data_IF_008544197873
#
_entry.id   IF_008544197873
#
_cell.length_a   1.000
_cell.length_b   1.000
_cell.length_c   1.000
_cell.angle_alpha   90.00
_cell.angle_beta   90.00
_cell.angle_gamma   90.00
#
_symmetry.space_group_name_H-M   'P 1'
#
loop_
_entity.id
_entity.type
_entity.pdbx_description
1 polymer ?
#
# COMPACT_ATOMS: atom_id res chain seq x y z
N UNK A 1 -13.27 34.68 -12.44
CA UNK A 1 -12.01 33.70 -11.65
C UNK A 1 -11.50 34.74 -10.35
N UNK A 2 -11.59 34.77 -9.39
CA UNK A 2 -10.90 35.88 -7.90
C UNK A 2 -9.79 35.63 -7.73
N UNK A 3 -9.09 36.77 -8.05
CA UNK A 3 -7.54 37.13 -8.01
C UNK A 3 -7.35 36.26 -6.77
N UNK A 4 -8.02 36.53 -5.81
CA UNK A 4 -7.95 35.57 -4.23
C UNK A 4 -7.66 34.26 -4.73
N UNK A 5 -8.37 33.37 -5.59
CA UNK A 5 -7.82 31.96 -5.96
C UNK A 5 -6.26 31.67 -6.58
N UNK A 6 -6.69 33.12 -7.54
CA UNK A 6 -5.15 32.64 -8.44
C UNK A 6 -4.05 32.72 -7.82
N UNK A 7 -4.13 33.39 -6.44
CA UNK A 7 -2.79 33.66 -5.56
C UNK A 7 -3.00 32.47 -4.63
N UNK A 8 -3.90 31.81 -3.70
CA UNK A 8 -4.15 30.18 -3.55
C UNK A 8 -3.74 29.26 -4.02
N UNK A 9 -3.80 29.53 -5.54
CA UNK A 9 -3.72 28.12 -6.17
C UNK A 9 -1.75 28.32 -6.51
N UNK A 10 -1.57 29.45 -6.65
CA UNK A 10 0.40 29.73 -6.91
C UNK A 10 0.70 29.53 -5.69
N UNK A 11 0.39 30.09 -4.15
CA UNK A 11 1.34 29.39 -3.08
C UNK A 11 1.12 27.70 -3.22
N UNK A 12 0.38 26.92 -3.47
CA UNK A 12 0.47 25.60 -3.12
C UNK A 12 1.27 25.13 -4.29
N UNK A 13 1.64 25.88 -5.30
CA UNK A 13 2.30 25.35 -6.25
C UNK A 13 3.61 24.67 -5.69
N UNK A 14 4.04 23.35 -5.86
CA UNK A 14 5.63 22.88 -5.74
C UNK A 14 6.52 22.79 -6.71
N UNK A 15 7.78 24.44 -6.02
CA UNK A 15 8.72 24.51 -7.01
C UNK A 15 9.17 23.52 -8.35
N UNK A 16 9.49 23.78 -9.44
CA UNK A 16 9.79 23.28 -10.74
C UNK A 16 11.00 22.46 -10.90
N UNK A 17 11.42 22.46 -9.42
CA UNK A 17 13.42 22.12 -9.70
C UNK A 17 13.57 20.58 -8.72
N UNK A 18 13.23 19.67 -9.40
CA UNK A 18 13.74 18.66 -9.49
C UNK A 18 13.53 17.50 -10.52
N UNK A 19 13.87 17.32 -11.28
CA UNK A 19 13.71 16.38 -12.59
C UNK A 19 12.74 14.87 -12.38
N UNK A 20 13.33 14.40 -11.08
CA UNK A 20 12.87 13.11 -9.59
C UNK A 20 11.63 13.98 -9.62
N UNK A 21 10.92 15.12 -9.57
CA UNK A 21 9.73 15.16 -8.58
C UNK A 21 8.48 15.11 -10.09
N UNK A 22 9.18 15.70 -11.18
CA UNK A 22 8.53 15.70 -12.28
C UNK A 22 8.02 14.04 -12.88
N UNK A 23 9.27 13.50 -12.71
CA UNK A 23 8.53 11.67 -13.32
C UNK A 23 7.88 10.92 -12.47
N UNK A 24 7.78 11.43 -11.32
CA UNK A 24 6.55 10.77 -10.38
C UNK A 24 5.06 11.72 -10.01
N UNK A 25 5.61 12.52 -10.02
CA UNK A 25 4.15 13.53 -10.90
C UNK A 25 3.38 13.00 -11.84
N UNK A 26 4.28 12.57 -12.87
CA UNK A 26 3.77 12.08 -14.24
C UNK A 26 3.68 10.78 -13.92
N UNK A 27 3.77 9.68 -13.26
CA UNK A 27 3.61 8.45 -12.95
C UNK A 27 2.04 8.57 -12.10
N UNK A 28 2.01 9.15 -10.85
CA UNK A 28 1.08 9.69 -10.42
C UNK A 28 -0.15 9.78 -10.77
N UNK A 29 -0.17 10.93 -11.81
CA UNK A 29 -0.99 11.60 -12.30
C UNK A 29 -1.36 10.67 -13.27
N UNK A 30 -0.64 9.67 -14.19
CA UNK A 30 -1.14 8.90 -15.13
C UNK A 30 -1.91 7.57 -14.67
N UNK A 31 -1.47 7.37 -13.13
CA UNK A 31 -2.02 6.44 -12.53
C UNK A 31 -3.66 6.77 -12.17
N UNK A 32 -3.83 7.57 -11.71
CA UNK A 32 -4.80 8.44 -11.24
C UNK A 32 -5.44 7.94 -12.18
N UNK A 33 -5.69 9.11 -13.25
CA UNK A 33 -6.53 8.82 -14.66
C UNK A 33 -6.84 7.01 -15.03
N UNK A 34 -5.81 6.53 -15.00
CA UNK A 34 -6.00 4.75 -15.29
C UNK A 34 -6.86 4.13 -14.53
N UNK A 35 -7.27 4.90 -12.98
CA UNK A 35 -7.71 3.76 -11.65
C UNK A 35 -8.04 4.87 -11.14
N UNK A 36 -9.36 5.64 -11.61
CA UNK A 36 -10.47 6.65 -10.89
C UNK A 36 -11.15 6.22 -11.74
N UNK A 37 -12.20 6.55 -10.57
CA UNK A 37 -13.76 6.15 -10.88
C UNK A 37 -14.21 7.38 -10.02
N UNK A 38 -16.19 7.40 -10.59
CA UNK A 38 -16.51 8.50 -9.74
C UNK A 38 -18.11 7.36 -8.96
N UNK A 39 -18.49 7.37 -8.15
CA UNK A 39 -19.52 6.74 -8.19
C UNK A 39 -20.83 7.54 -8.29
N UNK A 40 -22.09 6.51 -7.72
CA UNK A 40 -23.08 7.40 -8.48
C UNK A 40 -23.64 8.57 -7.50
N UNK A 41 -23.02 8.50 -6.23
CA UNK A 41 -23.15 9.26 -5.24
C UNK A 41 -22.45 10.31 -5.27
N UNK A 42 -21.53 10.93 -6.18
CA UNK A 42 -20.79 11.70 -6.70
C UNK A 42 -19.17 11.64 -5.76
N UNK A 43 -18.76 10.41 -5.26
CA UNK A 43 -17.51 9.70 -4.43
C UNK A 43 -16.32 9.39 -5.43
N UNK A 44 -15.22 9.92 -5.32
CA UNK A 44 -14.29 9.80 -5.84
C UNK A 44 -13.69 8.07 -5.68
N UNK A 45 -13.06 7.09 -6.06
CA UNK A 45 -12.73 6.01 -5.66
C UNK A 45 -11.11 6.15 -6.83
N UNK A 46 -10.28 5.98 -6.10
CA UNK A 46 -8.99 6.08 -6.70
C UNK A 46 -8.08 4.70 -5.90
N UNK A 47 -7.71 3.77 -7.09
CA UNK A 47 -6.71 2.68 -6.47
C UNK A 47 -5.40 3.31 -6.14
N UNK A 48 -5.16 3.11 -5.07
CA UNK A 48 -3.57 3.02 -4.26
C UNK A 48 -2.59 2.14 -5.41
N UNK A 49 -1.70 2.96 -5.31
CA UNK A 49 -0.31 2.58 -6.06
C UNK A 49 0.43 1.75 -5.47
N UNK A 50 0.79 0.33 -5.66
CA UNK A 50 1.77 -0.40 -4.95
C UNK A 50 2.90 -0.70 -5.94
N UNK A 51 3.74 -0.22 -4.94
CA UNK A 51 5.18 -0.22 -5.63
C UNK A 51 5.93 -1.95 -5.90
N UNK A 52 6.12 -2.48 -6.63
CA UNK A 52 5.91 -3.55 -7.29
C UNK A 52 7.94 -4.38 -7.06
N UNK A 53 8.24 -2.96 -6.76
CA UNK A 53 9.81 -3.46 -7.22
C UNK A 53 10.57 -3.86 -6.04
N UNK A 54 9.61 -3.80 -4.92
CA UNK A 54 10.47 -4.38 -3.05
C UNK A 54 10.24 -5.39 -2.90
N UNK A 55 12.04 -6.35 -3.29
CA UNK A 55 11.83 -7.57 -2.77
C UNK A 55 11.72 -7.60 -1.57
N UNK A 56 11.19 -8.44 -0.71
CA UNK A 56 10.48 -8.78 0.22
C UNK A 56 11.58 -9.03 1.42
N UNK A 57 12.95 -9.71 0.54
CA UNK A 57 14.27 -9.98 1.25
C UNK A 57 14.97 -8.92 2.29
N UNK A 58 14.77 -7.17 1.37
CA UNK A 58 15.30 -6.12 2.29
C UNK A 58 14.15 -5.56 3.43
N UNK A 59 13.09 -6.45 4.00
CA UNK A 59 12.14 -6.15 4.33
C UNK A 59 11.89 -7.03 5.52
N UNK A 60 13.04 -8.50 5.41
CA UNK A 60 12.22 -9.36 6.42
C UNK A 60 12.68 -9.31 7.95
N UNK A 61 13.99 -8.79 8.12
CA UNK A 61 14.34 -7.88 9.40
C UNK A 61 13.33 -7.66 9.81
N UNK A 62 13.28 -6.20 9.77
CA UNK A 62 11.99 -5.57 9.88
C UNK A 62 10.60 -6.39 10.35
N UNK A 63 9.86 -6.61 9.13
CA UNK A 63 8.57 -7.69 9.09
C UNK A 63 8.60 -8.60 10.30
N UNK A 64 9.87 -9.41 10.42
CA UNK A 64 9.83 -10.54 11.46
C UNK A 64 9.86 -9.56 13.05
N UNK A 65 10.83 -8.22 13.17
CA UNK A 65 10.54 -7.73 13.93
C UNK A 65 9.65 -7.38 14.37
N UNK A 66 8.44 -7.03 13.69
CA UNK A 66 7.14 -6.50 13.72
C UNK A 66 6.03 -7.55 13.93
N UNK A 67 6.08 -8.40 13.19
CA UNK A 67 5.76 -9.94 13.66
C UNK A 67 5.62 -10.35 15.26
N UNK A 68 6.83 -9.94 15.24
CA UNK A 68 7.38 -10.62 16.89
C UNK A 68 6.91 -9.88 17.77
N UNK A 69 6.65 -8.59 18.00
CA UNK A 69 6.15 -7.26 18.51
C UNK A 69 4.56 -7.67 18.68
N UNK A 70 4.28 -7.94 17.66
CA UNK A 70 2.89 -8.14 17.86
C UNK A 70 2.00 -9.40 18.26
N UNK A 71 3.16 -10.70 18.38
CA UNK A 71 2.86 -11.81 19.16
C UNK A 71 2.70 -11.61 20.54
N UNK A 72 3.89 -10.70 20.90
CA UNK A 72 4.06 -10.42 22.45
C UNK A 72 2.62 -9.75 23.09
N UNK A 73 2.42 -8.94 21.91
CA UNK A 73 1.34 -7.78 22.74
C UNK A 73 0.11 -9.26 22.92
N UNK A 74 -0.27 -9.99 21.55
CA UNK A 74 -1.33 -10.96 21.53
C UNK A 74 -1.36 -11.79 22.45
N UNK A 75 -0.25 -12.53 23.18
CA UNK A 75 0.17 -12.73 23.96
C UNK A 75 0.06 -12.56 25.53
N UNK A 76 -0.14 -11.25 25.79
CA UNK A 76 -0.78 -10.28 26.72
C UNK A 76 -2.67 -10.13 27.46
N UNK A 77 -2.61 -10.35 25.84
CA UNK A 77 -4.27 -9.75 26.07
C UNK A 77 -5.00 -10.82 24.93
N UNK A 78 -5.55 -11.69 25.86
CA UNK A 78 -6.41 -13.15 25.23
C UNK A 78 -7.36 -12.14 24.46
N UNK A 79 -8.35 -11.20 24.63
CA UNK A 79 -9.47 -10.79 24.15
C UNK A 79 -8.55 -10.69 22.49
N UNK A 80 -7.97 -9.44 22.85
CA UNK A 80 -7.03 -9.13 21.88
C UNK A 80 -6.95 -10.22 20.27
N UNK A 81 -5.84 -11.06 21.11
CA UNK A 81 -5.73 -12.40 20.47
C UNK A 81 -7.23 -12.90 19.60
N UNK A 82 -8.34 -12.96 20.70
CA UNK A 82 -9.52 -13.37 19.76
C UNK A 82 -9.69 -12.67 18.51
N UNK A 83 -10.38 -11.71 18.64
CA UNK A 83 -10.56 -10.64 17.98
C UNK A 83 -9.22 -10.56 16.61
N UNK A 84 -8.02 -11.00 17.00
CA UNK A 84 -7.42 -10.65 15.49
C UNK A 84 -7.46 -12.42 15.09
N UNK A 85 -7.62 -12.79 15.49
CA UNK A 85 -7.36 -14.70 15.18
C UNK A 85 -8.81 -14.66 13.79
N UNK A 86 -10.19 -14.29 14.61
CA UNK A 86 -11.55 -13.89 14.19
C UNK A 86 -11.10 -12.74 12.38
N UNK A 87 -10.71 -11.90 12.74
CA UNK A 87 -9.99 -11.50 11.45
C UNK A 87 -9.37 -11.40 10.39
N UNK A 88 -8.22 -12.42 11.23
CA UNK A 88 -6.93 -13.20 9.90
C UNK A 88 -8.30 -14.22 9.23
N UNK A 89 -9.12 -15.00 10.06
CA UNK A 89 -9.95 -15.60 8.79
C UNK A 89 -10.51 -15.51 8.45
N UNK A 90 -11.33 -14.30 8.40
CA UNK A 90 -12.41 -13.64 7.68
C UNK A 90 -11.24 -12.86 6.44
N UNK A 91 -10.44 -12.36 6.33
CA UNK A 91 -9.68 -12.01 5.86
C UNK A 91 -8.87 -13.02 4.54
N UNK A 92 -8.43 -14.19 5.42
CA UNK A 92 -8.54 -15.38 4.75
C UNK A 92 -9.63 -15.61 3.50
N UNK A 93 -10.58 -16.31 4.08
CA UNK A 93 -11.88 -15.99 3.35
C UNK A 93 -12.15 -15.38 2.22
N UNK A 94 -12.05 -14.20 2.24
CA UNK A 94 -12.57 -13.47 1.21
C UNK A 94 -11.38 -13.40 0.09
N UNK A 95 -10.12 -13.69 1.00
CA UNK A 95 -9.04 -14.24 -0.62
C UNK A 95 -7.77 -13.21 -0.78
N UNK A 96 -8.27 -12.58 0.54
CA UNK A 96 -7.04 -11.50 0.60
C UNK A 96 -5.27 -11.99 1.06
N UNK A 97 -5.56 -13.03 1.37
CA UNK A 97 -4.35 -13.75 1.47
C UNK A 97 -4.62 -15.26 1.23
N UNK A 98 -3.28 -15.87 0.31
CA UNK A 98 -3.30 -17.32 0.14
C UNK A 98 -1.93 -18.00 0.40
N UNK A 99 -1.99 -19.25 1.29
CA UNK A 99 -0.87 -19.95 1.77
C UNK A 99 -0.24 -20.62 -0.02
N UNK A 100 1.43 -19.56 0.44
CA UNK A 100 2.48 -19.98 -0.54
C UNK A 100 2.71 -21.25 -0.36
N UNK A 101 2.85 -22.57 -1.49
CA UNK A 101 3.18 -23.23 -1.34
C UNK A 101 4.92 -23.36 -1.65
N UNK A 102 5.54 -23.51 -0.88
CA UNK A 102 7.10 -23.58 -1.35
C UNK A 102 7.10 -24.51 -2.26
N UNK A 103 7.76 -23.70 -3.53
CA UNK A 103 7.95 -24.79 -4.74
C UNK A 103 9.22 -24.86 -4.27
N UNK A 104 9.65 -26.03 -3.57
CA UNK A 104 10.58 -26.83 -3.79
C UNK A 104 11.31 -26.68 -5.15
N UNK A 105 12.25 -25.97 -5.35
CA UNK A 105 12.96 -25.27 -5.90
C UNK A 105 14.06 -26.25 -6.81
N UNK A 106 13.40 -27.46 -7.21
CA UNK A 106 14.13 -28.89 -7.44
C UNK A 106 15.16 -28.34 -8.68
N UNK A 107 16.57 -28.49 -8.16
CA UNK A 107 17.80 -27.93 -9.02
C UNK A 107 17.27 -27.75 -10.49
N UNK A 108 17.48 -26.93 -11.80
CA UNK A 108 17.75 -27.19 -12.55
C UNK A 108 19.25 -26.37 -12.12
N UNK A 109 20.46 -26.93 -12.67
CA UNK A 109 20.83 -27.59 -13.89
C UNK A 109 21.25 -26.81 -14.73
N UNK A 110 22.14 -25.64 -14.97
CA UNK A 110 23.02 -25.60 -16.01
C UNK A 110 24.52 -25.70 -15.06
#
# INVERSE_FOLDING_TARGET
MNKAMQNFLNTESVGENSHVLKSEVELCEKHFLENYSRTSEDRYIVKIPLKNDKKLEEFWTTANRRLDALWRRLGKDTNLKSFYCDFMREYRDVGHVTEVKEAHESELSV
#
